data_IF_825502645752
#
_entry.id   IF_825502645752
#
_cell.length_a   1.000
_cell.length_b   1.000
_cell.length_c   1.000
_cell.angle_alpha   90.00
_cell.angle_beta   90.00
_cell.angle_gamma   90.00
#
_symmetry.space_group_name_H-M   'P 1'
#
loop_
_entity.id
_entity.type
_entity.pdbx_description
1 polymer ?
#
# COMPACT_ATOMS: atom_id res chain seq x y z
N UNK A 1 16.95 -17.43 -16.68
CA UNK A 1 17.31 -18.81 -15.99
C UNK A 1 15.99 -18.94 -15.01
N UNK A 2 15.43 -19.85 -15.23
CA UNK A 2 14.06 -20.75 -14.48
C UNK A 2 13.90 -20.64 -13.06
N UNK A 3 13.76 -19.28 -12.23
CA UNK A 3 13.38 -19.05 -11.17
C UNK A 3 13.52 -20.24 -10.24
N UNK A 4 13.23 -21.17 -10.46
CA UNK A 4 12.45 -22.42 -9.58
C UNK A 4 13.32 -23.74 -9.16
N UNK A 5 14.83 -23.76 -9.85
CA UNK A 5 15.52 -24.82 -9.92
C UNK A 5 16.53 -24.86 -8.35
N UNK A 6 16.86 -25.73 -7.56
CA UNK A 6 16.91 -25.70 -6.01
C UNK A 6 18.64 -26.15 -6.56
N UNK A 7 19.36 -25.50 -5.81
CA UNK A 7 20.79 -26.23 -5.99
C UNK A 7 21.01 -26.84 -4.83
N UNK A 8 21.63 -27.80 -4.99
CA UNK A 8 22.04 -28.70 -4.08
C UNK A 8 22.90 -29.37 -4.21
N UNK A 9 23.67 -28.82 -2.69
CA UNK A 9 25.60 -29.71 -2.48
C UNK A 9 25.27 -31.13 -1.54
N UNK A 10 26.27 -31.95 -1.98
CA UNK A 10 25.87 -32.93 -0.99
C UNK A 10 27.19 -33.72 -0.79
N UNK A 11 27.80 -33.61 0.01
CA UNK A 11 28.77 -33.51 1.09
C UNK A 11 28.97 -34.54 1.48
N UNK A 12 29.88 -36.17 0.94
CA UNK A 12 29.50 -37.27 1.90
C UNK A 12 30.43 -38.08 1.36
N UNK A 13 31.86 -38.53 2.03
CA UNK A 13 32.86 -39.69 1.80
C UNK A 13 32.67 -40.79 1.39
N UNK A 14 31.60 -41.56 2.07
CA UNK A 14 31.60 -42.85 1.66
C UNK A 14 29.95 -42.76 0.20
N UNK A 15 30.74 -43.16 -0.64
CA UNK A 15 30.66 -44.07 -2.40
C UNK A 15 29.51 -44.10 -2.29
N UNK A 16 28.94 -45.06 -1.74
CA UNK A 16 27.29 -45.86 -1.77
C UNK A 16 26.46 -44.86 -1.24
N UNK A 17 27.15 -44.28 -0.04
CA UNK A 17 25.70 -43.21 0.94
C UNK A 17 25.95 -41.92 -0.62
N UNK A 18 26.91 -41.33 -1.03
CA UNK A 18 26.70 -40.50 -1.82
C UNK A 18 25.85 -40.36 -3.32
N UNK A 19 26.03 -41.60 -3.53
CA UNK A 19 24.76 -42.10 -5.10
C UNK A 19 23.68 -42.41 -4.66
N UNK A 20 23.58 -42.81 -2.75
CA UNK A 20 22.17 -42.73 -2.64
C UNK A 20 21.51 -41.44 -2.69
N UNK A 21 21.84 -41.02 -1.97
CA UNK A 21 21.66 -39.19 -1.80
C UNK A 21 21.10 -38.58 -2.96
N UNK A 22 22.41 -38.43 -3.53
CA UNK A 22 22.17 -38.20 -4.59
C UNK A 22 21.09 -38.75 -5.93
N UNK A 23 21.08 -39.82 -6.09
CA UNK A 23 19.92 -40.60 -6.50
C UNK A 23 18.39 -40.12 -6.32
N UNK A 24 18.29 -40.32 -5.15
CA UNK A 24 17.24 -40.08 -4.22
C UNK A 24 16.66 -38.31 -3.99
N UNK A 25 17.55 -37.49 -4.54
CA UNK A 25 17.18 -36.05 -5.21
C UNK A 25 17.36 -35.74 -6.46
N UNK A 26 17.61 -36.67 -7.29
CA UNK A 26 17.79 -36.47 -8.81
C UNK A 26 16.72 -36.92 -9.34
N UNK A 27 15.54 -37.32 -8.69
CA UNK A 27 14.09 -37.76 -9.06
C UNK A 27 13.37 -36.66 -8.98
N UNK A 28 13.75 -35.54 -8.58
CA UNK A 28 13.29 -34.11 -9.08
C UNK A 28 13.88 -33.43 -9.96
N UNK A 29 13.55 -33.48 -11.00
CA UNK A 29 14.17 -32.33 -11.86
C UNK A 29 14.32 -31.09 -11.88
N UNK A 30 13.58 -30.54 -10.89
CA UNK A 30 13.83 -28.97 -10.08
C UNK A 30 15.32 -28.89 -9.91
N UNK A 31 15.82 -30.16 -9.42
CA UNK A 31 17.21 -29.89 -8.46
C UNK A 31 18.30 -30.09 -9.30
N UNK A 32 19.11 -28.96 -8.99
CA UNK A 32 20.60 -29.02 -9.77
C UNK A 32 21.39 -29.57 -8.49
N UNK A 33 22.02 -31.47 -8.53
CA UNK A 33 22.68 -31.54 -7.91
C UNK A 33 24.45 -31.29 -7.79
N UNK A 34 25.17 -31.01 -6.73
CA UNK A 34 26.60 -31.30 -6.99
C UNK A 34 27.21 -32.23 -6.12
N UNK A 35 28.20 -32.99 -5.99
CA UNK A 35 28.22 -33.93 -5.21
C UNK A 35 29.75 -33.52 -4.59
N UNK A 36 30.43 -33.78 -3.58
CA UNK A 36 31.81 -33.47 -3.27
C UNK A 36 32.30 -34.60 -2.01
N UNK A 37 33.17 -35.12 -2.26
CA UNK A 37 33.97 -36.34 -1.15
C UNK A 37 34.55 -35.94 0.22
N UNK A 38 34.77 -34.59 0.37
CA UNK A 38 35.53 -33.92 1.24
C UNK A 38 35.11 -32.37 1.67
N UNK A 39 35.17 -31.74 2.72
CA UNK A 39 34.76 -30.47 3.18
C UNK A 39 35.28 -29.20 2.85
N UNK A 40 36.46 -29.21 2.16
CA UNK A 40 37.52 -28.75 1.65
C UNK A 40 37.07 -27.94 0.10
N UNK A 41 36.50 -29.28 -0.35
CA UNK A 41 35.99 -29.47 -1.94
C UNK A 41 35.08 -28.40 -1.88
N UNK A 42 33.84 -28.70 -0.95
CA UNK A 42 32.95 -28.27 -0.73
C UNK A 42 33.00 -26.83 -0.69
N UNK A 43 33.72 -26.09 0.65
CA UNK A 43 34.03 -25.11 0.45
C UNK A 43 34.41 -23.98 -0.75
N UNK A 44 35.45 -24.49 -1.06
CA UNK A 44 35.95 -24.53 -2.27
C UNK A 44 35.17 -23.61 -3.41
N UNK A 45 33.80 -24.68 -3.58
CA UNK A 45 32.79 -24.16 -4.59
C UNK A 45 31.50 -23.90 -3.93
N UNK A 46 31.87 -22.70 -2.93
CA UNK A 46 30.95 -22.31 -2.58
C UNK A 46 30.58 -20.87 -3.18
N UNK A 47 31.13 -19.97 -3.88
CA UNK A 47 31.05 -19.00 -5.12
C UNK A 47 29.54 -19.53 -6.36
N UNK A 48 29.70 -20.95 -6.05
CA UNK A 48 28.53 -21.41 -7.52
C UNK A 48 27.06 -21.23 -6.40
N UNK A 49 27.03 -20.80 -5.32
CA UNK A 49 25.89 -20.23 -4.23
C UNK A 49 24.90 -21.63 -4.26
N UNK A 50 25.18 -22.51 -3.52
CA UNK A 50 23.74 -23.62 -3.62
C UNK A 50 22.83 -23.01 -2.54
N UNK A 51 21.72 -23.19 -2.74
CA UNK A 51 20.39 -23.01 -1.40
C UNK A 51 20.74 -24.24 -0.50
N UNK A 52 20.92 -25.18 -0.63
CA UNK A 52 20.76 -26.72 0.41
C UNK A 52 22.31 -27.38 0.45
N UNK A 53 22.75 -27.38 1.46
CA UNK A 53 23.98 -28.61 1.69
C UNK A 53 23.57 -29.30 2.21
N UNK A 54 23.53 -30.96 1.97
CA UNK A 54 23.60 -32.26 2.98
C UNK A 54 25.05 -32.50 3.46
N UNK A 55 25.06 -32.79 4.24
CA UNK A 55 26.67 -32.77 4.88
C UNK A 55 26.71 -34.03 5.79
N UNK A 56 27.69 -34.85 5.48
CA UNK A 56 28.19 -35.85 6.65
C UNK A 56 28.64 -35.12 7.75
N UNK A 57 28.41 -35.57 8.75
CA UNK A 57 29.03 -34.94 10.48
C UNK A 57 30.50 -35.40 9.95
N UNK A 58 31.32 -36.58 9.89
CA UNK A 58 32.03 -37.45 9.56
C UNK A 58 32.94 -37.28 8.14
N UNK A 59 33.86 -36.60 7.84
CA UNK A 59 34.45 -36.37 7.07
C UNK A 59 35.66 -36.87 6.89
N UNK A 60 36.77 -37.02 5.92
CA UNK A 60 37.85 -37.48 6.01
C UNK A 60 39.23 -36.56 6.04
N UNK A 61 38.49 -34.85 6.19
CA UNK A 61 39.67 -33.73 6.29
C UNK A 61 39.47 -32.64 6.95
N UNK A 62 38.15 -33.13 7.90
CA UNK A 62 37.51 -31.93 8.74
C UNK A 62 36.34 -32.20 9.42
N UNK A 63 35.33 -31.88 10.28
CA UNK A 63 34.41 -31.63 10.94
C UNK A 63 33.35 -31.39 10.14
N UNK A 64 32.29 -32.18 10.13
CA UNK A 64 31.03 -31.26 9.79
C UNK A 64 30.36 -30.24 10.53
N UNK A 65 30.74 -30.29 11.26
CA UNK A 65 30.45 -28.41 12.88
C UNK A 65 31.25 -27.58 11.77
N UNK A 66 32.73 -27.89 11.41
CA UNK A 66 33.70 -26.91 10.94
C UNK A 66 33.29 -26.14 9.82
N UNK A 67 33.02 -27.12 8.80
CA UNK A 67 31.93 -26.73 7.21
C UNK A 67 30.95 -26.05 7.67
N UNK A 68 30.13 -26.62 8.58
CA UNK A 68 28.52 -25.55 9.02
C UNK A 68 29.18 -24.13 8.74
N UNK A 69 29.85 -23.99 10.30
CA UNK A 69 30.81 -22.25 10.51
C UNK A 69 30.89 -21.84 10.04
N UNK A 70 31.84 -22.71 8.76
CA UNK A 70 32.26 -21.82 7.78
C UNK A 70 31.53 -21.79 6.61
N UNK A 71 30.50 -22.18 6.10
CA UNK A 71 29.26 -22.01 5.35
C UNK A 71 28.72 -20.58 5.97
N UNK A 72 28.09 -20.63 6.91
CA UNK A 72 27.30 -19.69 7.53
C UNK A 72 28.02 -18.57 8.22
N UNK A 73 29.42 -18.66 8.15
CA UNK A 73 30.34 -17.76 7.92
C UNK A 73 30.09 -16.72 6.49
N UNK A 74 29.88 -17.42 5.32
CA UNK A 74 30.32 -17.11 3.97
C UNK A 74 28.95 -16.77 3.36
N UNK A 75 27.59 -17.53 3.68
CA UNK A 75 25.85 -17.11 3.67
C UNK A 75 25.28 -17.94 4.46
N UNK A 76 24.70 -16.94 5.87
CA UNK A 76 23.92 -17.00 6.40
C UNK A 76 22.61 -17.86 5.77
N UNK A 77 21.94 -17.80 4.38
CA UNK A 77 21.06 -18.11 3.87
C UNK A 77 20.55 -19.78 3.36
N UNK A 78 22.45 -20.38 2.94
CA UNK A 78 22.37 -21.33 2.92
C UNK A 78 21.81 -22.31 3.69
N UNK A 79 21.03 -23.60 3.42
CA UNK A 79 19.95 -24.22 4.19
C UNK A 79 21.26 -25.15 4.65
N UNK A 80 21.75 -25.83 5.48
CA UNK A 80 22.56 -26.97 5.73
C UNK A 80 21.80 -28.37 6.77
N UNK A 81 21.83 -28.78 5.85
CA UNK A 81 20.97 -30.26 6.42
C UNK A 81 22.12 -31.56 6.81
N UNK A 82 22.17 -31.80 7.90
CA UNK A 82 23.52 -33.19 8.54
C UNK A 82 22.81 -33.97 8.59
N UNK A 83 23.97 -34.99 8.19
CA UNK A 83 23.48 -36.44 7.84
C UNK A 83 24.52 -37.40 9.02
N UNK A 84 24.45 -38.28 9.39
CA UNK A 84 24.96 -38.68 10.40
C UNK A 84 24.23 -40.10 11.01
N UNK A 85 25.44 -41.36 11.08
CA UNK A 85 25.49 -42.14 11.92
C UNK A 85 24.56 -42.42 13.29
N UNK A 86 25.25 -40.81 13.69
CA UNK A 86 25.35 -40.98 15.38
C UNK A 86 23.84 -40.37 15.53
N UNK A 87 23.40 -41.11 17.32
CA UNK A 87 22.36 -40.54 17.61
C UNK A 87 22.63 -39.81 18.73
N UNK A 88 23.80 -39.06 19.10
CA UNK A 88 24.03 -38.39 20.18
C UNK A 88 23.38 -36.78 19.88
N UNK A 89 22.68 -36.65 21.32
CA UNK A 89 21.36 -35.58 21.07
C UNK A 89 21.97 -34.16 21.98
N UNK A 90 23.35 -34.47 22.13
CA UNK A 90 24.27 -33.17 22.91
C UNK A 90 24.72 -32.64 21.59
N UNK A 91 25.51 -33.61 20.50
CA UNK A 91 25.79 -33.60 19.16
C UNK A 91 24.67 -32.52 18.44
N UNK A 92 24.03 -33.24 18.02
CA UNK A 92 22.27 -32.36 17.62
C UNK A 92 22.02 -31.41 18.05
N UNK A 93 22.14 -31.35 19.03
CA UNK A 93 21.63 -29.80 20.15
C UNK A 93 23.04 -28.63 19.12
N UNK A 94 24.01 -28.76 19.88
CA UNK A 94 25.32 -27.77 19.24
C UNK A 94 24.95 -27.90 17.62
N UNK A 95 24.96 -28.33 16.47
CA UNK A 95 24.66 -28.46 15.89
C UNK A 95 23.77 -26.82 15.04
N UNK A 96 22.54 -27.66 15.77
CA UNK A 96 21.03 -26.47 15.25
C UNK A 96 21.82 -25.38 15.96
N UNK A 97 22.19 -25.18 17.07
CA UNK A 97 22.61 -24.01 17.70
C UNK A 97 23.64 -23.08 16.45
N UNK A 98 24.12 -24.14 15.75
CA UNK A 98 25.48 -23.19 14.79
C UNK A 98 24.58 -23.06 13.61
N UNK A 99 23.27 -22.79 13.71
CA UNK A 99 22.79 -22.96 12.66
C UNK A 99 22.16 -23.79 11.59
N UNK A 100 22.24 -25.60 11.76
CA UNK A 100 21.85 -26.29 11.13
C UNK A 100 20.72 -26.49 10.86
N UNK A 101 19.98 -26.53 9.87
CA UNK A 101 18.42 -26.72 9.54
C UNK A 101 17.78 -27.53 9.87
N UNK A 102 18.41 -28.88 9.79
CA UNK A 102 18.22 -30.26 10.93
C UNK A 102 19.26 -31.21 10.24
N UNK A 103 18.59 -32.46 11.34
CA UNK A 103 19.62 -33.34 10.91
C UNK A 103 18.61 -34.87 11.15
N UNK A 104 19.61 -35.79 10.46
CA UNK A 104 19.06 -36.78 9.39
C UNK A 104 20.13 -37.69 9.67
N UNK A 105 19.47 -38.57 11.07
CA UNK A 105 20.30 -39.64 11.25
C UNK A 105 20.15 -40.98 10.19
N UNK A 106 21.28 -41.61 9.45
CA UNK A 106 21.31 -42.30 8.55
C UNK A 106 21.02 -44.21 9.06
N UNK A 107 19.36 -43.88 8.34
CA UNK A 107 18.40 -45.09 8.98
C UNK A 107 17.67 -45.63 7.45
N UNK A 108 17.12 -46.78 8.04
CA UNK A 108 15.96 -46.80 6.75
C UNK A 108 15.04 -46.07 5.91
N UNK A 109 14.88 -45.18 7.01
CA UNK A 109 13.96 -44.03 6.45
C UNK A 109 14.22 -42.60 6.23
N UNK A 110 15.98 -42.54 6.08
CA UNK A 110 16.59 -41.82 5.64
C UNK A 110 16.14 -40.86 4.29
N UNK A 111 15.83 -41.66 3.21
CA UNK A 111 14.94 -41.61 1.99
C UNK A 111 14.01 -40.28 2.01
N UNK A 112 12.97 -40.86 2.97
CA UNK A 112 11.92 -39.69 3.34
C UNK A 112 11.90 -39.16 4.04
N UNK A 113 13.06 -38.96 4.50
CA UNK A 113 13.17 -37.61 6.08
C UNK A 113 13.76 -37.01 5.32
N UNK A 114 15.02 -37.38 4.44
CA UNK A 114 15.60 -36.49 3.26
C UNK A 114 14.82 -35.60 2.25
N UNK A 115 13.81 -36.16 1.80
CA UNK A 115 13.23 -35.56 0.40
C UNK A 115 12.05 -34.94 1.10
N UNK A 116 11.64 -35.35 2.59
CA UNK A 116 10.92 -34.17 3.27
C UNK A 116 11.44 -32.88 3.84
N UNK A 117 12.77 -32.68 4.55
CA UNK A 117 13.17 -31.78 4.79
C UNK A 117 13.77 -30.55 3.70
N UNK A 118 14.19 -31.80 2.33
CA UNK A 118 14.52 -30.45 1.54
C UNK A 118 13.43 -30.05 0.50
N UNK A 119 12.05 -30.83 0.71
CA UNK A 119 10.51 -30.25 0.22
C UNK A 119 10.14 -29.19 1.35
N UNK A 120 10.44 -29.49 2.51
CA UNK A 120 10.26 -28.02 3.45
C UNK A 120 11.08 -26.56 3.07
N UNK A 121 12.10 -27.12 3.02
CA UNK A 121 13.30 -25.73 2.62
C UNK A 121 13.18 -25.49 1.12
N UNK A 122 12.78 -26.11 0.31
CA UNK A 122 11.69 -25.32 -1.76
C UNK A 122 10.51 -24.48 -1.06
N UNK A 123 9.80 -25.44 -0.10
CA UNK A 123 8.62 -24.41 0.05
C UNK A 123 9.09 -23.02 0.41
N UNK A 124 9.95 -22.62 1.59
CA UNK A 124 10.25 -21.65 2.46
C UNK A 124 10.95 -20.81 1.10
N UNK A 125 12.02 -21.33 0.39
CA UNK A 125 12.27 -20.38 -0.59
C UNK A 125 11.49 -20.09 -1.58
N UNK A 126 10.55 -20.67 -2.29
CA UNK A 126 9.62 -20.11 -2.75
C UNK A 126 8.94 -19.21 -2.13
N UNK A 127 8.33 -19.24 -0.93
CA UNK A 127 7.42 -18.20 -0.46
C UNK A 127 8.73 -16.94 -0.41
N UNK A 128 9.68 -17.01 -0.02
CA UNK A 128 10.84 -16.11 0.38
C UNK A 128 11.39 -15.06 -0.77
N UNK A 129 11.62 -15.94 -2.16
CA UNK A 129 11.07 -15.20 -3.58
C UNK A 129 9.88 -14.52 -4.16
N UNK A 130 8.76 -15.21 -3.39
CA UNK A 130 7.31 -14.65 -4.35
C UNK A 130 7.45 -13.46 -3.50
N UNK A 131 7.27 -13.60 -2.23
CA UNK A 131 7.83 -11.99 -1.09
C UNK A 131 8.39 -10.90 -1.44
N UNK A 132 9.83 -11.48 -2.07
CA UNK A 132 10.45 -10.77 -2.67
C UNK A 132 10.39 -10.18 -4.06
N UNK A 133 9.80 -10.77 -4.76
CA UNK A 133 8.79 -10.53 -6.37
C UNK A 133 7.67 -9.46 -6.26
N UNK A 134 7.02 -9.94 -5.44
CA UNK A 134 5.89 -9.18 -4.53
C UNK A 134 6.25 -7.48 -4.47
N UNK A 135 7.18 -7.63 -3.30
CA UNK A 135 7.98 -5.90 -2.96
C UNK A 135 8.42 -5.54 -3.72
N UNK A 136 9.00 -5.90 -4.69
CA UNK A 136 9.94 -5.38 -5.82
C UNK A 136 8.50 -5.04 -7.13
N UNK A 137 7.86 -5.63 -7.47
CA UNK A 137 6.32 -5.31 -8.10
C UNK A 137 5.59 -4.10 -7.51
N UNK A 138 5.70 -4.23 -6.18
CA UNK A 138 5.01 -2.91 -5.37
C UNK A 138 6.00 -2.26 -5.31
N UNK A 139 7.65 -1.78 -4.78
CA UNK A 139 8.10 -0.89 -5.02
C UNK A 139 8.10 0.19 -6.20
N UNK A 140 8.09 -0.75 -7.50
CA UNK A 140 8.14 -0.29 -9.05
C UNK A 140 6.86 0.43 -8.87
N UNK A 141 5.75 -0.23 -8.91
CA UNK A 141 4.46 0.27 -8.82
C UNK A 141 4.16 1.70 -8.19
N UNK A 142 4.58 1.95 -6.85
CA UNK A 142 4.60 2.87 -5.87
C UNK A 142 6.16 4.08 -5.91
N UNK A 143 6.85 3.80 -7.11
CA UNK A 143 7.68 4.66 -7.49
C UNK A 143 7.35 6.16 -7.89
N UNK A 144 7.28 7.07 -7.12
CA UNK A 144 6.87 8.55 -7.21
C UNK A 144 7.13 9.01 -8.47
N UNK A 145 7.89 8.43 -9.28
CA UNK A 145 7.91 9.11 -10.72
C UNK A 145 7.06 8.29 -11.97
N UNK A 146 6.95 7.10 -11.55
CA UNK A 146 6.01 6.23 -12.11
C UNK A 146 4.57 6.19 -11.75
N UNK A 147 4.16 6.56 -10.41
CA UNK A 147 2.65 6.75 -10.21
C UNK A 147 2.29 8.03 -10.03
N UNK A 148 2.92 9.21 -9.84
CA UNK A 148 2.38 10.10 -9.77
C UNK A 148 2.56 10.78 -11.15
N UNK A 149 1.61 10.95 -11.96
CA UNK A 149 1.65 11.27 -12.86
C UNK A 149 1.61 12.82 -13.30
N UNK A 150 2.38 13.70 -13.75
CA UNK A 150 2.50 14.87 -14.57
C UNK A 150 4.03 15.75 -14.10
N UNK A 151 3.73 16.91 -15.24
CA UNK A 151 5.06 17.53 -15.18
C UNK A 151 5.09 19.07 -15.15
N UNK A 152 3.73 19.32 -14.50
CA UNK A 152 3.55 21.15 -13.54
C UNK A 152 4.75 21.11 -13.09
N UNK A 153 4.98 22.71 -12.77
CA UNK A 153 5.69 23.24 -11.85
C UNK A 153 5.25 22.76 -10.15
N UNK A 154 4.17 22.75 -10.15
CA UNK A 154 3.95 22.25 -8.72
C UNK A 154 3.47 21.27 -8.84
N UNK A 155 3.52 20.13 -9.68
CA UNK A 155 3.85 18.91 -9.18
C UNK A 155 5.46 18.51 -8.81
N UNK A 156 6.26 19.05 -9.91
CA UNK A 156 7.52 19.18 -9.32
C UNK A 156 7.94 19.49 -7.90
N UNK A 157 6.80 20.36 -7.64
CA UNK A 157 7.60 20.56 -6.05
C UNK A 157 7.15 19.41 -5.49
N UNK A 158 5.76 18.96 -5.66
CA UNK A 158 5.57 17.68 -4.80
C UNK A 158 6.79 16.30 -5.11
N UNK A 159 7.29 16.57 -6.05
CA UNK A 159 8.16 15.01 -6.43
C UNK A 159 9.51 16.01 -5.14
N UNK A 160 10.03 16.65 -4.84
CA UNK A 160 10.82 17.48 -4.12
C UNK A 160 10.37 17.43 -2.87
N UNK A 161 9.64 17.62 -2.24
CA UNK A 161 8.99 16.96 -1.09
C UNK A 161 8.74 15.99 -0.75
N UNK A 162 8.13 14.93 -1.46
CA UNK A 162 8.28 13.47 -1.69
C UNK A 162 9.88 12.89 -0.77
N UNK A 163 10.96 13.33 -2.02
CA UNK A 163 12.35 13.34 -1.98
C UNK A 163 12.62 13.34 -0.95
N UNK A 164 12.85 14.77 0.08
CA UNK A 164 12.62 15.40 1.58
C UNK A 164 11.99 14.19 2.29
N UNK A 165 11.02 14.08 1.87
CA UNK A 165 9.74 13.41 2.86
C UNK A 165 10.61 11.80 3.48
N UNK A 166 11.34 11.10 1.77
CA UNK A 166 11.63 9.76 2.21
C UNK A 166 13.33 9.15 2.83
N UNK A 167 13.56 10.63 2.86
CA UNK A 167 15.21 10.43 3.46
C UNK A 167 15.13 10.86 5.25
N UNK A 168 13.81 10.86 5.36
CA UNK A 168 13.99 11.12 6.96
C UNK A 168 12.51 10.60 7.67
N UNK A 169 12.50 10.30 8.70
CA UNK A 169 11.37 9.98 9.68
C UNK A 169 9.95 10.87 9.91
N UNK A 170 10.60 12.08 9.94
CA UNK A 170 9.24 13.24 9.96
C UNK A 170 7.71 13.08 9.80
N UNK A 171 7.09 13.58 10.90
CA UNK A 171 5.79 13.32 10.44
C UNK A 171 5.42 14.10 9.00
N UNK A 172 4.50 13.69 8.26
CA UNK A 172 4.27 13.97 6.97
C UNK A 172 2.56 14.42 7.14
N UNK A 173 2.42 16.27 6.95
CA UNK A 173 0.79 16.27 6.81
C UNK A 173 0.57 16.79 5.23
N UNK A 174 -0.13 16.01 4.54
CA UNK A 174 -0.68 15.79 3.25
C UNK A 174 -2.28 16.78 3.33
N UNK A 175 -2.08 18.03 3.15
CA UNK A 175 -3.15 18.79 2.30
C UNK A 175 -3.89 19.15 1.08
N UNK A 176 -4.90 19.14 0.95
CA UNK A 176 -5.44 18.97 -0.58
C UNK A 176 -7.01 18.59 -0.87
N UNK A 177 -7.65 18.71 -1.74
CA UNK A 177 -9.26 18.90 -2.17
C UNK A 177 -9.00 17.23 -2.05
N UNK A 178 -10.33 17.08 -2.30
CA UNK A 178 -10.73 15.61 -2.14
C UNK A 178 -10.93 14.88 -3.52
N UNK A 179 -10.01 14.11 -3.92
CA UNK A 179 -10.15 13.50 -5.34
C UNK A 179 -8.22 13.85 -5.72
N UNK A 180 -7.28 14.59 -4.50
CA UNK A 180 -6.15 15.15 -5.29
C UNK A 180 -5.10 13.99 -5.86
N UNK A 181 -4.98 13.00 -4.70
CA UNK A 181 -3.96 12.38 -4.42
C UNK A 181 -3.20 12.41 -3.26
N UNK A 182 -4.10 12.44 -2.26
CA UNK A 182 -3.27 12.22 -1.13
C UNK A 182 -2.91 10.95 -0.47
N UNK A 183 -3.45 10.01 -1.06
CA UNK A 183 -3.15 8.06 -0.32
C UNK A 183 -1.99 7.95 -1.15
N UNK A 184 -2.31 8.33 -2.72
CA UNK A 184 -0.67 7.61 -3.67
C UNK A 184 0.53 8.94 -3.47
N UNK A 185 0.45 9.90 -2.89
CA UNK A 185 1.44 10.45 -2.20
C UNK A 185 2.35 9.67 -0.66
N UNK A 186 1.03 9.42 -0.06
CA UNK A 186 1.89 8.39 1.68
C UNK A 186 2.47 7.83 0.84
N UNK A 187 1.82 6.94 -0.01
CA UNK A 187 2.40 5.38 -0.47
C UNK A 187 3.86 5.95 -1.23
N UNK A 188 4.19 6.92 -2.38
CA UNK A 188 5.04 7.29 -2.85
C UNK A 188 6.23 7.65 -1.59
N UNK A 189 5.56 8.17 -0.72
CA UNK A 189 6.62 8.22 0.66
C UNK A 189 6.90 6.77 1.07
N UNK A 190 6.27 6.07 2.24
CA UNK A 190 6.38 4.75 2.47
C UNK A 190 7.58 4.36 1.46
N UNK A 191 6.82 3.44 0.01
CA UNK A 191 7.44 2.64 -0.89
C UNK A 191 8.81 3.16 -1.08
N UNK A 192 9.41 4.61 -0.84
CA UNK A 192 10.87 4.87 -1.29
C UNK A 192 11.66 5.72 -0.33
N UNK A 193 10.93 5.08 0.85
CA UNK A 193 11.67 5.43 2.18
C UNK A 193 12.55 3.99 2.57
N UNK A 194 13.16 4.09 3.65
CA UNK A 194 13.75 2.94 4.67
C UNK A 194 12.78 1.77 4.94
N UNK A 195 11.90 2.28 5.51
CA UNK A 195 11.24 1.78 5.74
C UNK A 195 9.52 1.24 4.49
N UNK A 196 10.41 1.10 3.30
CA UNK A 196 9.32 0.59 2.01
C UNK A 196 9.61 -0.98 2.34
N UNK A 197 10.10 -1.99 3.27
CA UNK A 197 10.15 -3.08 3.05
C UNK A 197 8.94 -3.52 4.61
N UNK A 198 8.32 -2.93 5.28
CA UNK A 198 7.89 -3.11 6.52
C UNK A 198 6.52 -2.93 6.10
N UNK A 199 5.48 -2.88 7.15
CA UNK A 199 3.83 -2.48 7.14
C UNK A 199 3.53 -1.05 6.80
N UNK A 200 2.88 -1.07 5.42
CA UNK A 200 2.19 0.55 5.11
C UNK A 200 0.58 0.06 5.77
N UNK A 201 -0.01 0.71 6.82
CA UNK A 201 -1.39 0.61 7.08
C UNK A 201 -2.14 2.36 7.03
N UNK A 202 -2.96 2.24 5.91
CA UNK A 202 -4.09 2.93 5.94
C UNK A 202 -5.33 3.06 6.48
N UNK A 203 -5.71 4.14 7.11
CA UNK A 203 -7.03 3.87 8.15
C UNK A 203 -7.47 5.59 7.70
N UNK A 204 -9.10 5.38 6.85
CA UNK A 204 -9.87 6.32 6.87
C UNK A 204 -10.54 6.68 7.73
N UNK A 205 -10.71 7.73 8.55
CA UNK A 205 -10.88 8.70 9.53
C UNK A 205 -12.71 8.52 9.71
N UNK A 206 -13.28 8.56 8.24
CA UNK A 206 -14.23 9.05 7.85
C UNK A 206 -15.02 8.24 7.82
N UNK A 207 -14.34 7.14 7.21
CA UNK A 207 -14.71 5.48 6.85
C UNK A 207 -15.45 4.53 7.81
N UNK A 208 -14.58 5.05 9.42
CA UNK A 208 -15.17 4.12 10.35
C UNK A 208 -15.91 4.81 11.17
N UNK A 209 -17.05 4.16 11.69
CA UNK A 209 -18.10 4.05 12.85
C UNK A 209 -17.11 4.77 14.12
N UNK A 210 -17.81 5.72 14.63
CA UNK A 210 -17.15 6.71 15.48
C UNK A 210 -16.94 5.55 16.87
N UNK A 211 -17.98 4.78 17.28
CA UNK A 211 -18.21 4.23 18.28
C UNK A 211 -16.81 3.04 18.19
N UNK A 212 -16.70 2.39 17.00
CA UNK A 212 -15.25 1.93 16.49
C UNK A 212 -13.69 2.29 16.64
N UNK A 213 -14.02 3.32 16.39
CA UNK A 213 -12.51 3.66 15.82
C UNK A 213 -11.54 3.98 16.94
N UNK A 214 -11.61 3.65 18.14
CA UNK A 214 -10.93 3.61 19.33
C UNK A 214 -10.45 2.46 19.05
N UNK A 215 -10.91 1.09 18.97
CA UNK A 215 -10.97 -0.46 18.90
C UNK A 215 -9.78 -0.20 17.70
N UNK A 216 -10.56 -0.10 16.63
CA UNK A 216 -9.70 -0.44 15.69
C UNK A 216 -8.51 0.29 15.80
N UNK A 217 -7.73 1.43 16.15
CA UNK A 217 -6.96 2.63 16.40
C UNK A 217 -5.87 1.92 16.98
N UNK A 218 -6.67 1.35 18.35
CA UNK A 218 -5.65 1.08 19.45
C UNK A 218 -5.73 -0.56 20.01
N UNK A 219 -6.96 -1.12 19.72
CA UNK A 219 -6.62 -2.73 19.34
C UNK A 219 -7.71 -2.86 21.36
N UNK A 220 -7.97 -4.00 21.35
CA UNK A 220 -8.72 -4.14 22.76
C UNK A 220 -8.53 -5.62 23.24
N UNK A 221 -8.58 -5.48 24.65
CA UNK A 221 -8.29 -7.02 25.26
C UNK A 221 -10.05 -7.81 24.97
N UNK A 222 -9.83 -8.98 25.55
CA UNK A 222 -11.39 -9.76 25.50
C UNK A 222 -11.89 -9.16 26.76
N UNK A 223 -13.17 -9.00 26.65
CA UNK A 223 -14.06 -8.35 27.48
C UNK A 223 -14.13 -6.96 27.85
N UNK A 224 -13.76 -6.25 26.73
CA UNK A 224 -13.48 -5.03 27.13
C UNK A 224 -14.46 -3.83 26.84
N UNK A 225 -15.40 -4.28 26.06
CA UNK A 225 -16.84 -3.87 26.02
C UNK A 225 -17.92 -5.14 25.38
N UNK A 226 -18.79 -4.83 25.57
CA UNK A 226 -20.41 -5.95 24.99
C UNK A 226 -20.10 -6.29 23.39
N UNK A 227 -19.86 -7.81 23.40
CA UNK A 227 -19.04 -7.71 21.81
C UNK A 227 -17.80 -7.83 21.84
N UNK A 228 -16.83 -7.82 22.61
CA UNK A 228 -15.28 -8.24 22.61
C UNK A 228 -15.06 -9.67 22.57
N UNK A 229 -15.59 -10.23 22.37
CA UNK A 229 -15.12 -12.09 22.24
C UNK A 229 -13.95 -12.48 22.29
N UNK A 230 -13.23 -12.12 21.63
CA UNK A 230 -11.14 -11.94 21.77
C UNK A 230 -10.66 -10.67 21.87
N UNK A 231 -9.62 -10.93 21.91
CA UNK A 231 -8.60 -10.12 21.77
C UNK A 231 -7.81 -9.53 20.36
N UNK A 232 -7.78 -8.45 19.89
CA UNK A 232 -7.70 -7.80 18.56
C UNK A 232 -6.76 -7.00 18.81
N UNK A 233 -5.61 -6.70 17.62
CA UNK A 233 -4.66 -5.79 17.92
C UNK A 233 -5.30 -4.70 16.91
N UNK A 234 -4.39 -3.49 17.54
CA UNK A 234 -5.12 -2.42 17.04
C UNK A 234 -3.87 -1.69 15.64
N UNK A 235 -4.74 -0.70 14.41
CA UNK A 235 -3.49 -0.39 13.66
C UNK A 235 -2.49 0.00 13.95
N UNK A 236 -2.13 0.95 15.52
CA UNK A 236 -1.08 1.12 15.55
C UNK A 236 0.14 0.36 15.70
N UNK A 237 -0.23 -1.23 16.51
CA UNK A 237 0.38 -2.21 16.58
C UNK A 237 0.54 -2.96 15.00
N UNK A 238 -0.44 -2.98 13.86
CA UNK A 238 -0.09 -3.47 12.87
C UNK A 238 0.90 -2.69 12.03
N UNK A 239 1.03 -1.20 12.08
CA UNK A 239 1.91 0.00 11.92
C UNK A 239 3.53 -0.59 12.19
N UNK A 240 3.77 -1.42 13.21
CA UNK A 240 5.04 -1.36 14.05
C UNK A 240 6.24 -1.64 13.22
N UNK A 241 6.97 -0.82 13.42
CA UNK A 241 8.58 -0.72 12.60
C UNK A 241 8.16 0.02 10.84
N UNK A 242 6.61 0.14 10.81
CA UNK A 242 6.34 0.46 9.36
C UNK A 242 5.99 1.84 9.31
N UNK A 243 4.85 2.24 8.34
CA UNK A 243 4.01 3.61 8.76
C UNK A 243 2.17 3.11 8.65
N UNK A 244 1.87 4.31 9.30
CA UNK A 244 0.95 4.50 9.66
C UNK A 244 0.18 5.75 8.80
N UNK A 245 -0.68 5.83 7.62
CA UNK A 245 -1.53 6.69 7.31
C UNK A 245 -2.82 6.92 7.69
N UNK A 246 -3.36 8.20 7.72
CA UNK A 246 -4.23 8.33 8.75
C UNK A 246 -4.86 9.28 7.68
N UNK A 247 -5.77 9.28 7.13
CA UNK A 247 -6.46 9.87 6.47
C UNK A 247 -7.67 10.02 6.77
N UNK A 248 -8.06 11.85 6.24
CA UNK A 248 -9.31 12.32 6.70
C UNK A 248 -8.89 13.01 8.37
N UNK A 249 -7.74 13.09 8.97
CA UNK A 249 -7.45 13.33 10.29
C UNK A 249 -8.52 14.17 10.95
N UNK A 250 -9.22 14.96 10.30
CA UNK A 250 -9.81 15.92 10.52
C UNK A 250 -11.15 15.62 11.28
N UNK A 251 -11.83 14.46 10.70
CA UNK A 251 -13.24 13.52 11.43
C UNK A 251 -13.03 13.22 12.63
N UNK A 252 -11.65 12.96 13.42
CA UNK A 252 -11.07 12.44 14.33
C UNK A 252 -11.90 13.10 15.97
N UNK A 253 -12.63 12.21 16.35
CA UNK A 253 -13.00 13.31 17.67
C UNK A 253 -12.07 13.24 18.54
N UNK A 254 -12.49 14.60 19.41
CA UNK A 254 -11.85 15.45 20.53
C UNK A 254 -10.97 14.17 21.30
N UNK A 255 -11.50 13.61 21.78
CA UNK A 255 -11.35 12.60 23.21
C UNK A 255 -10.34 11.33 22.17
N UNK A 256 -10.05 11.23 21.22
CA UNK A 256 -9.58 10.03 20.72
C UNK A 256 -7.92 11.31 19.91
N UNK A 257 -8.41 12.35 19.82
CA UNK A 257 -7.55 13.20 19.87
C UNK A 257 -6.38 13.16 20.15
N UNK A 258 -6.70 13.32 22.40
CA UNK A 258 -5.87 13.23 23.23
C UNK A 258 -5.06 11.65 23.46
N UNK A 259 -5.70 10.23 22.54
CA UNK A 259 -5.38 9.47 22.38
C UNK A 259 -3.80 9.05 21.62
N UNK A 260 -4.51 9.79 20.66
CA UNK A 260 -3.46 10.46 19.72
C UNK A 260 -2.20 10.70 20.14
N UNK A 261 -2.29 12.18 20.78
CA UNK A 261 -1.66 12.62 20.89
C UNK A 261 -0.60 11.82 21.94
N UNK A 262 -0.69 11.43 23.01
CA UNK A 262 -0.41 9.88 23.52
C UNK A 262 0.55 9.11 23.25
N UNK A 263 -0.16 8.82 22.12
CA UNK A 263 1.01 7.50 21.57
C UNK A 263 2.25 8.29 21.05
N UNK A 264 1.78 9.41 20.22
CA UNK A 264 2.85 10.10 19.14
C UNK A 264 3.89 10.73 20.33
N UNK A 265 3.57 11.16 21.48
CA UNK A 265 4.58 11.38 22.47
C UNK A 265 5.38 10.69 23.07
N UNK A 266 5.00 9.63 23.56
CA UNK A 266 5.21 8.17 24.41
C UNK A 266 5.28 7.56 23.48
N UNK A 267 5.44 7.13 22.30
CA UNK A 267 5.39 5.76 21.35
C UNK A 267 4.90 4.65 22.04
N UNK A 268 4.01 4.62 22.70
CA UNK A 268 3.37 3.46 23.69
C UNK A 268 2.22 4.04 23.25
N UNK A 269 0.79 3.05 23.44
CA UNK A 269 -0.31 2.95 23.28
C UNK A 269 -0.99 1.90 24.11
N UNK A 270 -1.92 1.79 24.94
CA UNK A 270 -2.67 0.96 25.74
C UNK A 270 -4.12 0.65 24.85
N UNK A 271 -4.54 -0.70 24.94
CA UNK A 271 -5.73 -1.57 23.95
C UNK A 271 -6.73 -1.41 25.17
N UNK A 272 -7.94 -0.75 25.19
CA UNK A 272 -9.23 -0.95 25.73
C UNK A 272 -9.07 -2.18 26.56
N UNK A 273 -9.65 -2.20 27.55
CA UNK A 273 -9.47 -2.87 28.72
C UNK A 273 -8.26 -3.50 29.10
N UNK A 274 -7.16 -2.76 28.84
CA UNK A 274 -5.55 -2.70 29.58
C UNK A 274 -4.81 -1.71 30.20
N UNK A 275 -4.59 -2.07 31.15
CA UNK A 275 -3.27 -1.17 31.87
C UNK A 275 -2.36 -1.42 31.12
N UNK A 276 -1.82 -2.30 30.40
CA UNK A 276 -0.43 -2.69 29.88
C UNK A 276 -0.16 -1.39 29.07
N UNK A 277 1.23 -1.04 28.61
CA UNK A 277 1.57 0.09 27.31
C UNK A 277 2.51 -1.21 26.45
N UNK A 278 2.19 -0.80 25.17
CA UNK A 278 2.51 -1.33 23.87
C UNK A 278 3.38 -0.49 23.35
N UNK A 279 4.64 -0.56 23.60
CA UNK A 279 5.72 -0.05 22.80
C UNK A 279 5.62 -0.03 21.24
N UNK A 280 5.38 1.20 20.30
CA UNK A 280 4.79 1.08 18.86
C UNK A 280 6.31 2.08 18.27
N UNK A 281 6.54 1.57 17.39
CA UNK A 281 7.84 2.52 16.17
C UNK A 281 7.08 2.31 14.87
N UNK A 282 5.99 3.51 14.77
CA UNK A 282 5.66 3.72 13.36
C UNK A 282 5.78 5.58 12.76
N UNK A 283 6.23 5.31 11.46
CA UNK A 283 5.66 6.54 11.36
C UNK A 283 4.85 7.17 10.79
N UNK A 284 4.43 8.19 11.10
CA UNK A 284 3.12 9.13 11.07
C UNK A 284 2.98 9.64 9.82
N UNK A 285 1.88 9.44 8.84
CA UNK A 285 1.74 10.47 7.48
C UNK A 285 0.02 11.06 7.95
N UNK A 286 -0.44 11.28 7.81
CA UNK A 286 -1.58 12.37 8.05
C UNK A 286 -2.11 12.84 6.72
N UNK A 287 -3.00 12.91 6.40
CA UNK A 287 -3.84 13.98 4.70
C UNK A 287 -5.16 13.82 5.33
N UNK A 288 -5.82 15.19 5.17
CA UNK A 288 -6.83 16.23 5.06
C UNK A 288 -7.23 17.39 4.18
N UNK A 289 -8.50 17.24 3.89
CA UNK A 289 -8.95 18.11 3.13
C UNK A 289 -9.50 19.51 3.26
N UNK A 290 -9.64 19.07 5.29
CA UNK A 290 -9.73 20.44 6.05
C UNK A 290 -8.27 21.56 5.97
N UNK A 291 -8.55 22.69 6.15
CA UNK A 291 -7.65 23.55 7.16
C UNK A 291 -7.86 22.77 8.68
N UNK A 292 -6.76 22.27 9.25
CA UNK A 292 -6.46 22.18 10.98
C UNK A 292 -5.88 23.36 11.59
N UNK A 293 -5.78 24.24 10.87
CA UNK A 293 -6.16 25.71 12.23
C UNK A 293 -7.04 26.23 12.28
N UNK A 294 -8.05 26.31 11.06
CA UNK A 294 -9.35 26.53 11.30
C UNK A 294 -10.02 25.30 12.27
N UNK A 295 -9.98 24.81 11.92
CA UNK A 295 -10.87 23.47 12.69
C UNK A 295 -10.37 23.55 14.28
N UNK A 296 -8.77 23.85 15.11
CA UNK A 296 -8.61 24.23 15.88
C UNK A 296 -8.73 25.76 16.42
N UNK A 297 -9.54 26.56 15.46
CA UNK A 297 -10.18 28.05 16.16
C UNK A 297 -11.46 27.24 16.43
N UNK A 298 -12.27 27.08 15.35
CA UNK A 298 -13.59 25.94 15.63
C UNK A 298 -13.88 25.52 17.03
N UNK A 299 -12.58 24.92 17.48
CA UNK A 299 -12.63 23.78 18.96
C UNK A 299 -12.85 22.20 18.37
N UNK A 300 -12.95 22.31 17.02
CA UNK A 300 -12.86 20.76 16.73
C UNK A 300 -11.37 19.77 16.18
N UNK A 301 -10.72 20.71 16.85
CA UNK A 301 -9.00 19.63 16.40
C UNK A 301 -8.31 20.63 17.62
N UNK A 302 -7.39 19.78 18.57
CA UNK A 302 -6.36 19.57 19.22
C UNK A 302 -5.45 21.03 18.95
N UNK A 303 -5.18 22.02 19.62
CA UNK A 303 -3.80 22.97 19.12
C UNK A 303 -2.78 22.08 19.79
N UNK A 304 -2.64 21.24 20.28
CA UNK A 304 -1.16 20.45 20.94
C UNK A 304 -0.86 19.66 19.56
N UNK A 305 -2.20 18.75 19.35
CA UNK A 305 -1.68 17.66 18.28
C UNK A 305 -1.68 18.21 17.20
N UNK A 306 -2.23 19.19 16.39
CA UNK A 306 -1.53 20.14 15.55
C UNK A 306 -0.31 20.73 15.44
N UNK A 307 0.16 20.85 16.41
CA UNK A 307 1.99 21.22 16.63
C UNK A 307 2.76 20.10 16.44
N UNK A 308 2.02 18.62 16.96
CA UNK A 308 2.70 17.69 17.07
C UNK A 308 2.29 16.53 15.94
N UNK A 309 1.29 16.74 15.09
CA UNK A 309 1.34 16.67 13.85
C UNK A 309 1.92 17.24 12.31
N UNK A 310 2.17 18.79 12.43
CA UNK A 310 2.78 19.65 11.74
C UNK A 310 4.06 19.22 11.33
N UNK A 311 4.47 18.13 10.92
CA UNK A 311 6.02 17.79 10.11
C UNK A 311 6.19 19.00 9.16
N UNK A 312 6.71 18.17 8.23
CA UNK A 312 6.38 18.28 7.01
C UNK A 312 5.38 18.44 5.91
N UNK A 313 5.02 19.77 5.69
CA UNK A 313 3.72 19.51 4.91
C UNK A 313 3.85 19.77 3.72
N UNK A 314 3.32 18.96 2.91
CA UNK A 314 2.91 18.99 1.45
C UNK A 314 1.80 19.20 1.17
N UNK A 315 1.19 20.25 0.22
CA UNK A 315 0.40 20.58 -0.37
C UNK A 315 0.18 20.28 -1.52
N UNK A 316 -1.64 19.60 -1.93
CA UNK A 316 -1.57 19.01 -3.40
C UNK A 316 -2.52 20.14 -3.95
N UNK A 317 -1.84 20.82 -5.21
CA UNK A 317 -2.90 21.69 -5.71
C UNK A 317 -4.20 20.78 -6.29
N UNK A 318 -5.35 21.38 -6.48
CA UNK A 318 -6.42 20.91 -7.23
C UNK A 318 -5.93 20.75 -8.80
N UNK A 319 -6.75 20.29 -9.18
CA UNK A 319 -5.81 19.70 -10.60
C UNK A 319 -6.48 21.25 -11.91
N UNK A 320 -7.02 21.70 -11.77
CA UNK A 320 -7.43 23.21 -12.09
C UNK A 320 -6.21 23.97 -12.36
N UNK A 321 -5.23 23.73 -11.19
CA UNK A 321 -4.24 24.50 -10.62
C UNK A 321 -2.81 23.86 -11.46
N UNK A 322 -3.09 22.46 -11.91
CA UNK A 322 -1.67 21.46 -12.31
C UNK A 322 -1.50 22.01 -13.96
N UNK A 323 -2.29 22.85 -14.57
CA UNK A 323 -2.29 23.38 -16.19
C UNK A 323 -2.32 22.25 -17.05
N UNK A 324 -1.12 21.54 -17.66
CA UNK A 324 -0.75 20.72 -18.80
C UNK A 324 -1.25 19.42 -17.86
N UNK A 325 -0.75 18.90 -16.79
CA UNK A 325 -1.05 17.41 -16.09
C UNK A 325 -2.59 16.90 -16.27
N UNK A 326 -4.38 17.71 -16.45
CA UNK A 326 -5.08 17.47 -17.02
C UNK A 326 -4.78 16.44 -18.48
N UNK A 327 -4.19 16.59 -19.59
CA UNK A 327 -4.27 15.69 -20.44
C UNK A 327 -3.25 14.81 -20.52
N UNK A 328 -2.00 15.05 -19.36
CA UNK A 328 -0.82 13.78 -19.65
C UNK A 328 -2.22 13.04 -18.19
N UNK A 329 -2.70 13.01 -17.45
CA UNK A 329 -3.53 11.88 -16.75
C UNK A 329 -4.68 11.54 -17.74
N UNK A 330 -5.11 12.35 -18.39
CA UNK A 330 -6.46 11.75 -19.07
C UNK A 330 -5.59 10.86 -20.51
N UNK A 331 -4.23 10.99 -21.02
CA UNK A 331 -3.67 10.09 -21.93
C UNK A 331 -3.41 8.68 -21.09
N UNK A 332 -2.79 9.00 -20.00
CA UNK A 332 -2.91 7.95 -18.83
C UNK A 332 -3.69 7.28 -18.53
N UNK A 333 -4.71 7.39 -18.44
CA UNK A 333 -6.08 6.67 -17.73
C UNK A 333 -6.88 5.65 -18.77
N UNK A 334 -6.97 6.69 -20.27
CA UNK A 334 -7.40 6.07 -21.36
C UNK A 334 -6.62 4.92 -21.85
N UNK A 335 -5.16 5.45 -22.13
CA UNK A 335 -3.87 3.88 -21.98
C UNK A 335 -3.94 2.54 -21.16
N UNK A 336 -4.71 3.07 -20.14
CA UNK A 336 -4.73 1.99 -18.87
C UNK A 336 -5.80 1.27 -18.50
N UNK A 337 -7.04 2.12 -18.94
CA UNK A 337 -8.22 1.50 -19.55
C UNK A 337 -8.55 0.21 -20.72
N UNK A 338 -7.96 1.19 -21.75
CA UNK A 338 -7.56 0.02 -22.89
C UNK A 338 -7.16 -1.60 -22.47
N UNK A 339 -5.74 -1.31 -21.67
CA UNK A 339 -5.18 -2.05 -21.74
C UNK A 339 -5.91 -2.82 -20.61
N UNK A 340 -6.37 -2.39 -19.42
CA UNK A 340 -7.24 -3.70 -18.95
C UNK A 340 -8.16 -4.13 -19.27
N UNK A 341 -9.09 -3.39 -20.56
CA UNK A 341 -10.33 -4.20 -21.15
C UNK A 341 -9.87 -4.52 -22.23
N UNK A 342 -8.86 -4.63 -22.58
CA UNK A 342 -8.07 -5.37 -24.15
C UNK A 342 -8.72 -4.64 -25.12
N UNK A 343 -9.09 -3.49 -24.96
CA UNK A 343 -9.43 -2.41 -25.98
C UNK A 343 -8.01 -1.70 -26.87
N UNK A 344 -8.75 -1.45 -27.79
CA UNK A 344 -7.41 -0.70 -28.91
C UNK A 344 -7.54 0.46 -28.32
N UNK A 345 -6.12 1.17 -28.08
CA UNK A 345 -6.12 2.96 -27.69
C UNK A 345 -6.61 3.32 -28.12
N UNK A 346 -7.52 4.40 -27.47
CA UNK A 346 -8.10 5.47 -28.17
C UNK A 346 -7.33 6.67 -28.21
N UNK A 347 -7.68 7.60 -28.75
CA UNK A 347 -7.04 9.06 -28.81
C UNK A 347 -8.13 10.04 -28.13
N UNK A 348 -7.71 11.36 -27.87
CA UNK A 348 -8.34 12.68 -27.79
C UNK A 348 -8.51 13.57 -28.85
N UNK A 349 -9.78 13.86 -29.46
CA UNK A 349 -9.68 14.98 -30.48
C UNK A 349 -9.71 16.67 -29.74
N UNK A 350 -8.75 17.22 -31.01
CA UNK A 350 -8.43 18.27 -30.12
C UNK A 350 -9.80 19.58 -29.53
N UNK A 351 -11.02 19.26 -30.14
CA UNK A 351 -12.07 19.75 -29.29
C UNK A 351 -12.28 19.07 -27.74
N UNK A 352 -11.89 17.76 -27.72
CA UNK A 352 -11.78 17.39 -26.21
C UNK A 352 -10.90 17.61 -25.24
N UNK A 353 -9.82 17.54 -26.00
CA UNK A 353 -8.41 18.72 -25.13
C UNK A 353 -8.61 19.56 -24.83
N UNK A 354 -9.79 20.58 -25.87
CA UNK A 354 -9.80 21.86 -25.23
C UNK A 354 -10.91 22.07 -24.36
N UNK A 355 -11.73 21.16 -24.44
CA UNK A 355 -13.14 21.10 -23.32
C UNK A 355 -12.81 20.60 -21.93
N UNK A 356 -11.81 19.20 -21.73
CA UNK A 356 -11.14 19.08 -20.64
C UNK A 356 -10.32 20.21 -20.12
N UNK A 357 -9.34 21.24 -20.69
CA UNK A 357 -9.12 22.33 -20.50
C UNK A 357 -9.91 23.13 -19.65
N UNK A 358 -10.53 23.46 -19.73
CA UNK A 358 -11.53 24.71 -19.32
C UNK A 358 -12.45 24.25 -18.18
N UNK A 359 -12.27 22.84 -18.07
CA UNK A 359 -13.04 22.60 -17.20
C UNK A 359 -12.96 22.33 -15.78
N UNK A 360 -13.69 22.86 -14.63
CA UNK A 360 -12.75 22.70 -13.45
C UNK A 360 -12.21 22.02 -12.36
N UNK A 361 -12.62 20.65 -12.44
CA UNK A 361 -12.79 19.28 -12.14
C UNK A 361 -12.62 19.31 -10.77
N UNK A 362 -14.14 19.74 -10.21
CA UNK A 362 -14.52 19.70 -8.49
C UNK A 362 -13.79 18.30 -8.32
N UNK A 363 -14.26 17.37 -8.28
CA UNK A 363 -13.49 15.75 -7.58
C UNK A 363 -12.23 15.74 -8.26
N UNK A 364 -11.86 16.62 -8.75
CA UNK A 364 -9.61 16.35 -9.07
C UNK A 364 -9.75 14.99 -9.78
N UNK A 365 -8.64 14.34 -9.57
CA UNK A 365 -7.66 13.54 -10.43
C UNK A 365 -9.29 12.63 -10.43
N UNK A 366 -10.09 12.25 -9.66
CA UNK A 366 -10.62 10.95 -9.31
C UNK A 366 -11.76 10.99 -9.86
N UNK A 367 -12.82 12.68 -10.26
CA UNK A 367 -13.73 12.40 -11.50
C UNK A 367 -12.98 12.64 -12.63
N UNK A 368 -11.16 13.17 -13.36
CA UNK A 368 -11.50 13.08 -14.44
C UNK A 368 -11.00 11.65 -14.91
N UNK A 369 -10.61 10.61 -14.00
CA UNK A 369 -10.76 9.27 -14.26
C UNK A 369 -11.73 8.56 -14.65
N UNK A 370 -12.75 8.79 -13.96
CA UNK A 370 -14.30 8.64 -14.09
C UNK A 370 -15.04 8.79 -15.46
N UNK A 371 -14.71 10.17 -15.60
CA UNK A 371 -15.03 11.15 -17.23
C UNK A 371 -14.24 10.20 -18.11
N UNK A 372 -12.90 10.02 -17.74
CA UNK A 372 -12.04 9.17 -19.27
C UNK A 372 -12.54 7.58 -19.52
N UNK A 373 -12.32 7.03 -18.19
CA UNK A 373 -13.20 5.68 -18.67
C UNK A 373 -15.13 5.79 -18.67
N UNK A 374 -15.60 6.58 -18.98
CA UNK A 374 -17.07 6.47 -19.53
C UNK A 374 -16.65 7.00 -20.63
N UNK A 375 -15.83 7.79 -21.04
CA UNK A 375 -15.78 8.66 -22.76
C UNK A 375 -15.22 7.14 -23.58
N UNK A 376 -14.65 6.80 -22.83
CA UNK A 376 -13.66 5.47 -23.85
C UNK A 376 -14.52 4.52 -23.97
N UNK A 377 -15.87 4.04 -22.90
CA UNK A 377 -16.64 3.37 -23.11
C UNK A 377 -17.32 3.46 -24.23
N UNK A 378 -18.05 4.55 -24.36
CA UNK A 378 -19.03 5.42 -25.10
C UNK A 378 -18.83 6.05 -26.56
N UNK A 379 -17.50 5.56 -26.94
CA UNK A 379 -17.00 5.83 -27.96
C UNK A 379 -16.81 4.38 -28.60
N UNK A 380 -17.27 4.71 -29.78
CA UNK A 380 -17.12 3.11 -30.68
C UNK A 380 -15.93 3.49 -31.91
N UNK A 381 -15.66 4.84 -31.96
CA UNK A 381 -14.20 4.78 -32.68
C UNK A 381 -12.80 4.75 -31.99
N UNK A 382 -12.35 4.81 -32.68
CA UNK A 382 -10.46 4.90 -32.37
C UNK A 382 -10.10 6.70 -31.45
N UNK A 383 -11.08 7.27 -31.70
CA UNK A 383 -10.97 8.51 -31.10
C UNK A 383 -12.18 8.95 -30.18
N UNK A 384 -11.49 9.74 -29.36
CA UNK A 384 -12.72 10.16 -28.28
C UNK A 384 -12.98 11.89 -28.51
N UNK A 385 -14.20 11.87 -28.93
CA UNK A 385 -14.70 13.53 -29.24
C UNK A 385 -15.44 14.21 -28.35
N UNK A 386 -15.55 15.23 -28.03
CA UNK A 386 -16.44 16.25 -26.91
C UNK A 386 -17.49 15.87 -26.28
N UNK A 387 -17.98 14.95 -27.73
CA UNK A 387 -20.02 14.57 -27.06
C UNK A 387 -19.69 13.32 -26.22
N UNK A 388 -18.27 12.71 -26.15
CA UNK A 388 -18.20 11.15 -25.10
C UNK A 388 -18.01 11.97 -23.58
N UNK A 389 -17.35 13.15 -23.50
CA UNK A 389 -16.88 14.16 -22.27
C UNK A 389 -18.30 14.40 -21.93
N UNK A 390 -18.57 13.27 -20.69
CA UNK A 390 -19.81 13.79 -19.97
C UNK A 390 -19.37 14.36 -18.66
N UNK A 391 -19.66 15.92 -18.72
CA UNK A 391 -18.76 16.68 -17.57
C UNK A 391 -20.51 17.33 -17.07
N UNK A 392 -20.12 16.96 -15.68
CA UNK A 392 -21.25 17.64 -14.74
C UNK A 392 -20.89 19.04 -14.64
N UNK A 393 -21.92 19.74 -15.23
CA UNK A 393 -21.92 21.07 -15.25
C UNK A 393 -21.64 21.72 -13.13
N UNK A 394 -20.72 21.81 -12.77
CA UNK A 394 -20.34 22.26 -11.54
C UNK A 394 -21.18 23.75 -11.24
N UNK A 395 -21.12 24.60 -11.93
CA UNK A 395 -21.74 25.64 -12.30
C UNK A 395 -23.40 26.21 -11.85
N UNK A 396 -23.65 24.59 -12.03
CA UNK A 396 -25.48 24.73 -11.65
C UNK A 396 -26.01 24.34 -10.40
N UNK A 397 -25.68 22.66 -9.93
CA UNK A 397 -26.44 22.12 -9.13
C UNK A 397 -25.58 21.71 -8.26
N UNK A 398 -24.15 21.81 -8.05
CA UNK A 398 -23.41 20.84 -7.25
C UNK A 398 -23.58 22.16 -5.56
N UNK A 399 -23.94 23.16 -5.71
CA UNK A 399 -24.21 23.73 -4.48
C UNK A 399 -25.81 23.86 -3.60
N UNK A 400 -26.22 23.51 -4.41
CA UNK A 400 -27.47 23.42 -4.08
C UNK A 400 -27.63 22.14 -3.06
N UNK A 401 -27.07 21.35 -3.06
CA UNK A 401 -27.51 20.13 -2.13
C UNK A 401 -26.26 19.87 -1.01
N UNK A 402 -25.53 20.74 -0.67
CA UNK A 402 -24.13 20.94 0.60
C UNK A 402 -24.79 21.63 1.64
N UNK A 403 -26.00 22.03 1.53
CA UNK A 403 -26.60 22.66 2.87
C UNK A 403 -27.52 21.53 3.22
N UNK A 404 -28.28 21.25 4.15
CA UNK A 404 -29.55 20.45 4.56
C UNK A 404 -30.36 21.82 4.21
N UNK A 405 -31.28 22.10 3.42
CA UNK A 405 -32.40 23.28 3.72
C UNK A 405 -33.92 22.72 3.18
N UNK A 406 -34.56 23.96 3.51
CA UNK A 406 -36.27 23.26 3.53
C UNK A 406 -35.96 23.20 2.01
N UNK A 407 -37.25 21.96 1.43
CA UNK A 407 -37.87 22.09 0.36
C UNK A 407 -37.67 23.38 -0.94
N UNK A 408 -38.60 24.28 0.01
CA UNK A 408 -39.21 25.81 -0.43
C UNK A 408 -37.86 26.41 -0.65
N UNK A 409 -36.60 26.58 -0.08
CA UNK A 409 -34.90 27.08 -0.10
C UNK A 409 -34.69 26.46 -1.04
N UNK A 410 -34.83 25.06 -1.62
CA UNK A 410 -34.04 24.39 -2.71
C UNK A 410 -34.88 24.89 -4.10
N UNK A 411 -35.92 25.34 -3.95
CA UNK A 411 -36.93 24.98 -4.84
C UNK A 411 -36.26 26.59 -5.92
N UNK A 412 -36.12 27.46 -4.53
CA UNK A 412 -36.32 29.07 -5.06
C UNK A 412 -34.68 28.95 -5.30
N UNK A 413 -33.60 28.41 -4.75
CA UNK A 413 -32.24 28.12 -5.56
C UNK A 413 -31.93 28.01 -6.65
N UNK A 414 -33.15 26.82 -7.15
CA UNK A 414 -33.10 26.26 -8.49
C UNK A 414 -33.58 27.34 -9.41
N UNK A 415 -34.90 27.74 -8.98
CA UNK A 415 -35.75 29.09 -9.98
C UNK A 415 -34.57 30.20 -10.36
N UNK A 416 -33.91 30.61 -9.05
CA UNK A 416 -32.95 31.72 -9.28
C UNK A 416 -32.14 31.47 -10.32
N UNK A 417 -31.47 30.27 -10.26
CA UNK A 417 -30.04 29.63 -11.13
C UNK A 417 -30.76 29.54 -12.24
N UNK A 418 -31.99 29.12 -12.57
CA UNK A 418 -32.40 28.84 -14.10
C UNK A 418 -32.78 30.41 -14.81
N UNK A 419 -32.98 31.52 -14.05
CA UNK A 419 -33.71 32.99 -14.20
C UNK A 419 -31.97 33.62 -14.98
N UNK A 420 -30.93 33.24 -13.96
CA UNK A 420 -29.57 33.75 -14.63
C UNK A 420 -29.45 33.13 -15.72
N UNK A 421 -29.31 31.69 -15.98
CA UNK A 421 -29.22 30.83 -16.84
C UNK A 421 -29.33 30.99 -18.26
N UNK A 422 -31.62 31.96 -18.28
CA UNK A 422 -31.94 32.09 -19.47
C UNK A 422 -32.44 33.27 -19.23
N UNK A 423 -31.35 34.02 -19.41
CA UNK A 423 -31.28 35.45 -18.93
C UNK A 423 -32.35 36.40 -18.58
N UNK A 424 -32.82 36.08 -17.67
CA UNK A 424 -34.07 36.58 -16.37
C UNK A 424 -35.09 36.19 -17.25
N UNK A 425 -35.82 35.28 -18.16
CA UNK A 425 -37.18 35.01 -18.84
C UNK A 425 -37.96 33.95 -18.47
N UNK A 426 -38.83 34.75 -17.34
CA UNK A 426 -39.94 33.73 -16.72
C UNK A 426 -40.65 32.41 -16.82
N UNK A 427 -40.83 33.25 -18.81
CA UNK A 427 -41.92 32.10 -19.10
C UNK A 427 -40.52 30.98 -19.55
N UNK A 428 -39.29 31.43 -20.30
CA UNK A 428 -38.73 29.78 -19.99
C UNK A 428 -38.59 29.21 -19.29
N UNK A 429 -38.19 29.45 -18.12
CA UNK A 429 -38.09 29.22 -17.15
C UNK A 429 -39.19 28.37 -16.21
N UNK A 430 -41.11 28.81 -16.49
CA UNK A 430 -41.42 27.95 -15.81
C UNK A 430 -41.70 27.24 -17.09
N UNK A 431 -41.76 27.38 -18.72
CA UNK A 431 -41.35 25.67 -19.53
C UNK A 431 -40.57 25.00 -19.17
N UNK A 432 -39.25 25.15 -18.81
CA UNK A 432 -38.39 24.29 -18.51
C UNK A 432 -38.55 23.33 -16.95
N UNK A 433 -39.08 23.83 -16.11
CA UNK A 433 -39.58 23.47 -14.45
C UNK A 433 -41.33 23.20 -14.64
N UNK A 434 -42.09 22.69 -15.91
CA UNK A 434 -43.12 22.36 -16.20
C UNK A 434 -43.76 23.28 -15.30
N UNK A 435 -43.80 24.06 -14.54
CA UNK A 435 -44.59 24.92 -13.36
C UNK A 435 -45.29 26.05 -14.12
N UNK A 436 -46.28 26.65 -13.33
CA UNK A 436 -47.05 27.84 -14.10
C UNK A 436 -46.55 29.58 -13.91
N UNK A 437 -46.17 30.16 -14.66
CA UNK A 437 -45.87 31.14 -14.70
C UNK A 437 -45.75 32.12 -13.38
N UNK A 438 -47.30 32.23 -13.23
CA UNK A 438 -47.55 32.41 -11.95
C UNK A 438 -46.55 32.29 -10.76
N UNK A 439 -46.51 30.89 -10.64
CA UNK A 439 -45.65 30.13 -9.85
C UNK A 439 -44.07 30.67 -9.62
N UNK A 440 -43.73 31.09 -10.76
CA UNK A 440 -42.24 31.61 -10.65
C UNK A 440 -42.22 33.07 -10.26
N UNK A 441 -43.26 33.89 -10.84
CA UNK A 441 -43.21 35.04 -10.02
C UNK A 441 -43.37 34.79 -8.51
N UNK A 442 -44.34 34.40 -8.10
CA UNK A 442 -44.43 34.31 -6.99
C UNK A 442 -43.29 33.86 -5.91
N UNK A 443 -42.81 32.82 -6.31
CA UNK A 443 -41.15 32.06 -6.14
C UNK A 443 -40.01 33.45 -5.58
N UNK A 444 -39.89 34.29 -7.25
CA UNK A 444 -39.07 35.69 -6.85
C UNK A 444 -39.33 36.65 -6.22
N UNK A 445 -40.95 36.82 -5.96
CA UNK A 445 -41.24 37.68 -5.12
C UNK A 445 -40.59 37.46 -3.59
N UNK A 446 -40.41 36.26 -3.25
CA UNK A 446 -40.28 35.51 -1.50
C UNK A 446 -39.08 35.75 -1.79
N UNK A 447 -38.16 36.17 -3.21
CA UNK A 447 -36.67 36.06 -2.70
C UNK A 447 -36.35 37.33 -2.49
N UNK A 448 -36.90 38.86 -2.36
CA UNK A 448 -36.73 40.01 -2.46
C UNK A 448 -37.07 39.99 -0.63
#
# INVERSE_FOLDING_TARGET
>A
MDSNTLKIFVVEDDEWYNRLVVYNLSLNPDYEIQSFTDGKSCLENLHLKPDVITLDYRLPDMKGLDVLKQVKEVDEDIQVVLISEQEDIEVVVDLLKHGAYDYIVKSKDIRERLLNTVNNIRKEFRLKNEIKSLRKEVRTKYSYKNTIIGNSPATQKIFDLIEKATRTNVTVSITGETGTGKELVAKAIHYNSDRAKQPFIAVNMAAIPKELTESELFGHEKGAYTGATSRRIGKFEEANSGSLFLDEIAEMDISLQAKLLRALQEKEIIRIGSNQPVKIDCRIIIATNKNLMEEVKKGNFRKDLYYRLYGLPIDLPPLRERGSDVILLAKAFIANFCNENKLETKSLTSSSIRKLRAYSFPGNIRELKSIIELAVTLADDSEIGEEHLILTDSDGFGDLFTEEVSLREYNLRIVKKLMEKYDNKPKVVAEKLEVGVATIYRMLKDME
#
